data_IF_128837644660
#
_entry.id   IF_128837644660
#
_cell.length_a   1.000
_cell.length_b   1.000
_cell.length_c   1.000
_cell.angle_alpha   90.00
_cell.angle_beta   90.00
_cell.angle_gamma   90.00
#
_symmetry.space_group_name_H-M   'P 1'
#
loop_
_entity.id
_entity.type
_entity.pdbx_description
1 polymer ?
#
# COMPACT_ATOMS: atom_id res chain seq x y z
N UNK A 1 40.53 -12.29 55.88
CA UNK A 1 39.15 -13.10 55.77
C UNK A 1 38.63 -11.35 55.05
N UNK A 2 38.65 -10.35 55.32
CA UNK A 2 37.82 -9.18 54.91
C UNK A 2 38.41 -8.74 53.25
N UNK A 3 39.23 -8.77 52.92
CA UNK A 3 39.42 -8.55 51.58
C UNK A 3 38.77 -9.80 50.26
N UNK A 4 38.34 -11.45 50.89
CA UNK A 4 38.00 -12.09 50.15
C UNK A 4 36.90 -11.78 49.80
N UNK A 5 35.79 -11.60 51.30
CA UNK A 5 34.32 -11.25 51.63
C UNK A 5 34.08 -9.63 50.57
N UNK A 6 35.26 -8.97 50.54
CA UNK A 6 34.84 -7.43 49.62
C UNK A 6 35.26 -8.16 48.39
N UNK A 7 35.64 -8.86 47.57
CA UNK A 7 35.64 -9.74 46.14
C UNK A 7 34.92 -10.17 45.83
N UNK A 8 34.30 -11.32 47.07
CA UNK A 8 32.95 -11.82 46.68
C UNK A 8 31.49 -11.01 46.57
N UNK A 9 31.37 -10.14 47.60
CA UNK A 9 30.49 -9.16 47.37
C UNK A 9 30.52 -8.45 45.95
N UNK A 10 32.10 -8.16 45.78
CA UNK A 10 31.72 -7.16 44.54
C UNK A 10 31.27 -7.45 43.03
N UNK A 11 31.94 -9.28 42.57
CA UNK A 11 31.33 -10.09 41.84
C UNK A 11 29.79 -10.44 41.74
N UNK A 12 29.01 -10.51 43.13
CA UNK A 12 27.83 -10.79 42.99
C UNK A 12 27.14 -9.30 42.72
N UNK A 13 27.52 -8.87 42.60
CA UNK A 13 26.98 -7.17 42.59
C UNK A 13 27.24 -6.46 40.67
N UNK A 14 28.41 -7.16 40.51
CA UNK A 14 28.49 -7.09 38.97
C UNK A 14 27.79 -8.17 38.08
N UNK A 15 27.54 -9.52 39.09
CA UNK A 15 26.34 -10.01 38.22
C UNK A 15 24.84 -9.54 38.36
N UNK A 16 24.74 -9.34 39.22
CA UNK A 16 23.11 -8.49 39.33
C UNK A 16 23.17 -7.41 38.54
N UNK A 17 24.05 -6.65 38.64
CA UNK A 17 23.64 -5.56 37.37
C UNK A 17 23.67 -6.27 36.06
N UNK A 18 25.03 -6.73 36.23
CA UNK A 18 24.57 -7.63 34.55
C UNK A 18 23.14 -8.18 33.87
N UNK A 19 22.94 -8.94 35.17
CA UNK A 19 21.24 -9.58 35.11
C UNK A 19 20.34 -8.60 34.96
N UNK A 20 20.30 -7.73 35.69
CA UNK A 20 19.36 -6.54 35.45
C UNK A 20 19.53 -5.57 33.81
N UNK A 21 20.77 -5.60 33.41
CA UNK A 21 21.07 -4.71 32.12
C UNK A 21 20.13 -5.78 30.95
N UNK A 22 20.67 -7.04 31.20
CA UNK A 22 20.04 -8.50 30.37
C UNK A 22 18.47 -8.28 30.60
N UNK A 23 17.95 -8.33 31.73
CA UNK A 23 16.22 -7.67 31.75
C UNK A 23 16.40 -6.90 31.41
N UNK A 24 16.47 -5.75 31.49
CA UNK A 24 16.18 -4.35 30.31
C UNK A 24 16.07 -4.36 28.84
N UNK A 25 17.03 -5.04 28.92
CA UNK A 25 17.61 -5.44 27.07
C UNK A 25 16.17 -6.19 26.60
N UNK A 26 16.15 -7.21 27.15
CA UNK A 26 15.36 -8.32 26.66
C UNK A 26 13.68 -7.44 26.95
N UNK A 27 13.26 -7.01 27.87
CA UNK A 27 12.12 -5.81 28.00
C UNK A 27 12.01 -4.99 26.82
N UNK A 28 12.47 -4.35 26.34
CA UNK A 28 12.57 -3.03 25.75
C UNK A 28 12.78 -3.88 24.14
N UNK A 29 13.26 -4.92 23.95
CA UNK A 29 13.60 -5.80 22.95
C UNK A 29 11.52 -6.04 22.83
N UNK A 30 10.92 -6.80 23.66
CA UNK A 30 10.03 -7.42 23.78
C UNK A 30 8.53 -6.00 23.50
N UNK A 31 8.84 -4.86 23.77
CA UNK A 31 8.14 -4.04 23.58
C UNK A 31 8.20 -3.54 22.67
N UNK A 32 9.42 -3.02 21.74
CA UNK A 32 9.73 -2.92 20.45
C UNK A 32 9.33 -3.94 19.37
N UNK A 33 8.90 -5.26 19.81
CA UNK A 33 8.63 -6.08 18.72
C UNK A 33 6.62 -6.18 18.78
N UNK A 34 6.44 -5.94 20.02
CA UNK A 34 5.16 -5.87 20.29
C UNK A 34 4.46 -4.24 19.94
N UNK A 35 5.42 -3.12 19.80
CA UNK A 35 4.96 -2.24 18.96
C UNK A 35 5.24 -1.96 17.25
N UNK A 36 6.42 -2.66 16.78
CA UNK A 36 6.21 -3.34 15.50
C UNK A 36 4.75 -3.78 14.84
N UNK A 37 5.24 -5.01 15.47
CA UNK A 37 3.44 -5.92 15.26
C UNK A 37 2.12 -5.25 15.18
N UNK A 38 1.99 -4.46 16.14
CA UNK A 38 0.76 -3.75 16.43
C UNK A 38 0.43 -2.22 15.57
N UNK A 39 1.58 -2.12 14.99
CA UNK A 39 1.71 -0.65 14.32
C UNK A 39 1.98 -1.29 12.63
N UNK A 40 2.99 -2.07 12.29
CA UNK A 40 2.95 -2.81 10.84
C UNK A 40 2.05 -3.82 10.51
N UNK A 41 1.57 -4.57 11.85
CA UNK A 41 1.23 -6.14 11.58
C UNK A 41 -0.58 -5.60 11.24
N UNK A 42 -1.43 -6.50 10.60
CA UNK A 42 -2.68 -7.18 10.77
C UNK A 42 -2.92 -8.13 11.75
N UNK A 43 -3.79 -7.68 13.41
CA UNK A 43 -4.46 -8.60 13.62
C UNK A 43 -4.78 -9.59 12.64
N UNK A 44 -5.06 -11.27 12.82
CA UNK A 44 -5.34 -12.17 13.00
C UNK A 44 -6.64 -12.03 12.00
N UNK A 45 -7.42 -11.87 11.15
CA UNK A 45 -8.46 -11.44 10.74
C UNK A 45 -9.16 -10.35 10.25
N UNK A 46 -7.96 -9.21 10.41
CA UNK A 46 -8.59 -7.59 10.12
C UNK A 46 -8.80 -6.95 8.98
N UNK A 47 -8.03 -7.70 8.02
CA UNK A 47 -8.30 -6.91 6.76
C UNK A 47 -9.44 -6.92 6.64
N UNK A 48 -10.22 -5.58 6.41
CA UNK A 48 -11.50 -4.99 5.92
C UNK A 48 -12.09 -5.45 4.54
N UNK A 49 -13.33 -5.89 4.22
CA UNK A 49 -13.30 -6.56 3.04
C UNK A 49 -13.93 -5.74 1.79
N UNK A 50 -13.57 -6.29 0.89
CA UNK A 50 -14.30 -5.40 -0.13
C UNK A 50 -15.66 -4.94 -0.44
N UNK A 51 -16.23 -5.36 0.53
CA UNK A 51 -17.67 -4.94 0.60
C UNK A 51 -17.97 -3.46 1.66
N UNK A 52 -17.16 -3.96 2.80
CA UNK A 52 -16.92 -2.67 3.70
C UNK A 52 -16.23 -0.93 3.01
N UNK A 53 -15.28 -1.71 2.26
CA UNK A 53 -14.34 -0.62 1.87
C UNK A 53 -15.84 0.35 0.57
N UNK A 54 -16.61 -0.58 -0.16
CA UNK A 54 -17.48 -0.08 -1.16
C UNK A 54 -18.56 0.97 -0.55
N UNK A 55 -18.87 0.40 0.56
CA UNK A 55 -19.65 0.89 1.35
C UNK A 55 -19.45 1.91 2.22
N UNK A 56 -18.76 2.07 2.78
CA UNK A 56 -17.84 3.54 3.26
C UNK A 56 -17.93 4.67 2.05
N UNK A 57 -17.28 4.17 0.63
CA UNK A 57 -17.41 5.11 -0.26
C UNK A 57 -18.46 5.36 -0.96
N UNK A 58 -19.57 4.47 -0.66
CA UNK A 58 -20.75 4.72 -0.97
C UNK A 58 -21.40 6.04 0.12
N UNK A 59 -21.12 5.90 1.41
CA UNK A 59 -21.49 6.85 3.11
C UNK A 59 -20.88 7.98 2.41
N UNK A 60 -19.84 8.19 2.59
CA UNK A 60 -18.59 9.00 2.45
C UNK A 60 -18.78 10.03 1.06
N UNK A 61 -19.05 9.41 0.31
CA UNK A 61 -18.89 10.02 -1.12
C UNK A 61 -20.39 9.46 -1.82
N UNK A 62 -21.63 9.83 -1.20
CA UNK A 62 -22.64 9.37 -2.06
C UNK A 62 -23.07 9.91 -3.72
N UNK A 63 -22.54 10.59 -3.79
CA UNK A 63 -22.60 11.19 -5.26
C UNK A 63 -21.79 9.84 -6.49
N UNK A 64 -20.99 9.09 -5.87
CA UNK A 64 -19.90 8.20 -6.22
C UNK A 64 -20.97 6.94 -6.69
N UNK A 65 -21.93 6.81 -6.16
CA UNK A 65 -23.28 5.31 -5.95
C UNK A 65 -23.75 5.09 -7.14
N UNK A 66 -24.19 5.89 -8.10
CA UNK A 66 -24.95 5.78 -9.44
C UNK A 66 -23.56 5.03 -10.22
N UNK A 67 -22.27 5.62 -10.23
CA UNK A 67 -21.71 5.45 -10.99
C UNK A 67 -20.70 4.25 -10.25
N UNK A 68 -20.49 3.14 -9.31
CA UNK A 68 -20.55 2.46 -8.49
C UNK A 68 -21.08 1.65 -9.08
N UNK A 69 -22.59 1.36 -8.80
CA UNK A 69 -23.58 0.85 -8.69
C UNK A 69 -23.58 0.02 -10.36
N UNK A 70 -23.47 1.18 -10.94
CA UNK A 70 -23.25 1.15 -12.92
C UNK A 70 -21.83 -0.02 -13.24
N UNK A 71 -20.52 -0.06 -12.75
CA UNK A 71 -19.58 -0.15 -13.20
C UNK A 71 -19.85 -2.02 -12.55
N UNK A 72 -20.38 -2.15 -11.35
CA UNK A 72 -20.11 -3.59 -10.81
C UNK A 72 -21.45 -4.39 -11.23
N UNK A 73 -22.92 -3.87 -11.99
CA UNK A 73 -24.17 -4.41 -12.53
C UNK A 73 -23.32 -4.93 -13.70
N UNK A 74 -22.58 -3.82 -14.23
CA UNK A 74 -21.61 -4.09 -15.67
C UNK A 74 -20.45 -5.21 -16.11
N UNK A 75 -20.34 -5.68 -14.49
CA UNK A 75 -18.97 -6.40 -14.42
C UNK A 75 -17.85 -5.50 -14.89
N UNK A 76 -17.80 -4.07 -15.05
CA UNK A 76 -16.68 -3.25 -15.78
C UNK A 76 -15.77 -3.14 -15.07
N UNK A 77 -15.58 -3.48 -13.88
CA UNK A 77 -14.33 -3.90 -12.84
C UNK A 77 -13.83 -5.29 -12.65
N UNK A 78 -12.60 -5.09 -13.37
CA UNK A 78 -11.92 -6.65 -13.05
C UNK A 78 -10.67 -6.72 -12.52
N UNK A 79 -10.59 -7.89 -11.86
CA UNK A 79 -9.87 -8.33 -10.84
C UNK A 79 -8.02 -8.76 -11.57
N UNK A 80 -6.79 -8.53 -11.66
CA UNK A 80 -5.88 -8.99 -11.92
C UNK A 80 -5.03 -9.57 -10.78
N UNK A 81 -4.05 -10.54 -11.03
CA UNK A 81 -3.25 -10.91 -10.16
C UNK A 81 -1.20 -11.16 -10.99
N UNK A 82 -0.83 -10.65 -10.22
CA UNK A 82 0.72 -10.56 -10.76
C UNK A 82 1.84 -11.39 -9.59
N UNK A 83 2.82 -12.05 -9.92
CA UNK A 83 4.13 -12.32 -8.93
C UNK A 83 4.83 -11.15 -8.95
N UNK A 84 4.95 -10.50 -8.47
CA UNK A 84 6.26 -9.13 -8.03
C UNK A 84 7.63 -10.09 -8.20
N UNK A 85 8.38 -9.24 -8.82
CA UNK A 85 9.92 -9.42 -8.79
C UNK A 85 10.53 -9.84 -7.16
N UNK A 86 10.01 -8.87 -6.22
CA UNK A 86 10.30 -9.93 -4.53
C UNK A 86 9.32 -11.42 -4.36
N UNK A 87 8.57 -11.82 -5.17
CA UNK A 87 7.89 -13.27 -5.29
C UNK A 87 7.03 -13.55 -4.66
N UNK A 88 6.35 -12.27 -4.46
CA UNK A 88 4.91 -12.54 -3.98
C UNK A 88 3.52 -12.39 -4.83
N UNK A 89 2.39 -12.85 -4.58
CA UNK A 89 1.25 -12.43 -5.42
C UNK A 89 0.61 -11.61 -4.91
N UNK A 90 1.05 -10.73 -6.07
CA UNK A 90 0.09 -9.09 -5.72
C UNK A 90 -1.04 -9.01 -6.67
N UNK A 91 -2.25 -8.19 -6.23
CA UNK A 91 -3.24 -7.67 -6.54
C UNK A 91 -3.67 -6.46 -6.97
N UNK A 92 -4.15 -6.44 -8.14
CA UNK A 92 -5.03 -4.66 -8.20
C UNK A 92 -6.60 -5.01 -8.86
N UNK A 93 -7.66 -4.20 -8.86
CA UNK A 93 -8.81 -4.16 -9.90
C UNK A 93 -8.30 -3.15 -11.03
N UNK A 94 -8.86 -3.47 -11.87
CA UNK A 94 -8.99 -2.06 -12.97
C UNK A 94 -10.21 -1.66 -13.88
N UNK A 95 -10.24 -0.77 -14.45
CA UNK A 95 -11.85 -0.06 -15.08
C UNK A 95 -11.17 0.85 -16.62
N UNK A 96 -11.39 0.27 -17.68
CA UNK A 96 -11.76 0.65 -18.69
C UNK A 96 -12.45 2.21 -18.84
N UNK A 97 -11.66 2.75 -19.43
CA UNK A 97 -12.07 4.25 -19.56
C UNK A 97 -13.68 4.10 -20.18
N UNK A 98 -14.70 4.54 -20.44
CA UNK A 98 -15.89 4.74 -20.92
C UNK A 98 -15.91 4.79 -22.53
N UNK A 99 -14.58 5.66 -23.40
CA UNK A 99 -14.64 5.79 -24.33
C UNK A 99 -12.79 5.85 -24.30
N UNK A 100 -12.23 4.95 -25.79
CA UNK A 100 -11.23 4.73 -25.62
C UNK A 100 -9.96 5.50 -25.71
N UNK A 101 -9.33 5.33 -24.78
CA UNK A 101 -8.21 6.62 -24.82
C UNK A 101 -6.89 5.65 -24.51
N UNK A 102 -5.87 6.45 -24.31
CA UNK A 102 -4.48 6.48 -23.90
C UNK A 102 -4.09 6.90 -22.28
N UNK A 103 -5.08 7.95 -21.49
CA UNK A 103 -5.02 8.95 -20.67
C UNK A 103 -5.22 7.41 -19.48
N UNK A 104 -4.39 7.06 -18.22
CA UNK A 104 -4.31 6.49 -16.94
C UNK A 104 -3.86 6.74 -16.18
N UNK A 105 -4.95 6.12 -15.16
CA UNK A 105 -4.44 6.60 -13.63
C UNK A 105 -4.36 4.98 -13.00
N UNK A 106 -3.26 5.12 -12.13
CA UNK A 106 -2.76 4.50 -11.15
C UNK A 106 -2.84 5.04 -9.91
N UNK A 107 -4.13 4.58 -9.33
CA UNK A 107 -4.32 4.92 -8.06
C UNK A 107 -4.05 4.23 -6.91
N UNK A 108 -3.01 5.00 -5.67
CA UNK A 108 -2.13 4.34 -4.99
C UNK A 108 -3.03 4.46 -3.34
N UNK A 109 -3.16 3.30 -2.45
CA UNK A 109 -4.48 3.56 -1.41
C UNK A 109 -3.16 3.51 0.00
N UNK A 110 -3.74 4.61 1.00
CA UNK A 110 -2.93 4.47 2.02
C UNK A 110 -3.14 3.83 3.27
N UNK A 111 -2.75 3.69 4.30
CA UNK A 111 -2.60 3.04 5.40
C UNK A 111 -3.81 2.22 5.55
N UNK A 112 -3.77 0.54 5.90
CA UNK A 112 -4.39 -0.21 6.08
C UNK A 112 -6.10 -0.18 5.35
N UNK A 113 -6.11 0.40 4.39
CA UNK A 113 -6.75 0.74 3.05
C UNK A 113 -6.65 -0.34 2.11
N UNK A 114 -7.67 -0.83 1.06
CA UNK A 114 -7.67 -1.66 -0.53
C UNK A 114 -7.62 -0.97 -1.41
N UNK A 115 -7.79 -1.30 -2.22
CA UNK A 115 -8.15 -0.73 -3.89
C UNK A 115 -9.55 -0.60 -3.95
N UNK A 116 -10.94 -0.93 -3.25
CA UNK A 116 -12.07 -0.55 -3.44
C UNK A 116 -12.12 0.71 -2.19
N UNK A 117 -11.16 1.15 -1.56
CA UNK A 117 -11.24 2.05 -0.57
C UNK A 117 -10.43 3.45 -1.32
N UNK A 118 -10.56 3.39 -3.07
CA UNK A 118 -9.94 4.07 -3.34
C UNK A 118 -10.99 4.99 -4.51
N UNK A 119 -12.20 3.94 -4.35
CA UNK A 119 -13.14 4.49 -5.63
C UNK A 119 -13.63 5.52 -5.72
N UNK A 120 -13.73 6.48 -4.85
CA UNK A 120 -14.15 8.00 -5.09
C UNK A 120 -12.97 8.70 -6.00
N UNK A 121 -11.50 8.30 -5.65
CA UNK A 121 -10.64 8.50 -6.49
C UNK A 121 -11.06 8.03 -8.13
N UNK A 122 -11.18 6.89 -7.72
CA UNK A 122 -11.00 5.96 -9.35
C UNK A 122 -12.35 7.01 -10.37
N UNK A 123 -13.60 7.14 -9.28
CA UNK A 123 -14.59 7.78 -9.80
C UNK A 123 -14.04 9.17 -10.70
N UNK A 124 -13.48 9.68 -9.93
CA UNK A 124 -12.75 11.32 -10.88
C UNK A 124 -11.79 10.97 -11.67
N UNK A 125 -11.08 10.09 -11.76
CA UNK A 125 -10.50 10.04 -13.45
C UNK A 125 -11.18 9.24 -14.45
N UNK A 126 -12.08 7.73 -13.83
CA UNK A 126 -12.64 7.25 -14.58
C UNK A 126 -14.10 8.02 -15.19
N UNK A 127 -14.99 8.78 -14.57
CA UNK A 127 -16.13 9.20 -14.76
C UNK A 127 -15.92 10.50 -15.54
N UNK A 128 -15.86 10.97 -14.34
CA UNK A 128 -15.30 12.69 -14.49
C UNK A 128 -14.08 13.03 -15.84
N UNK A 129 -12.84 12.29 -15.52
CA UNK A 129 -12.37 13.10 -16.82
C UNK A 129 -11.82 11.89 -17.94
N UNK A 130 -12.55 10.54 -17.85
CA UNK A 130 -12.29 9.87 -18.88
C UNK A 130 -10.98 8.81 -19.19
N UNK A 131 -10.84 8.31 -17.93
CA UNK A 131 -9.18 7.82 -17.81
C UNK A 131 -9.28 6.33 -17.52
N UNK A 132 -8.44 5.18 -18.25
CA UNK A 132 -8.72 3.95 -17.81
C UNK A 132 -8.10 4.14 -16.44
N UNK A 133 -8.56 3.42 -15.21
CA UNK A 133 -8.04 3.33 -13.70
C UNK A 133 -7.24 1.79 -13.90
N UNK A 134 -6.27 1.77 -12.77
CA UNK A 134 -5.79 0.57 -12.38
C UNK A 134 -5.67 1.22 -10.91
N UNK A 135 -5.95 0.14 -9.90
CA UNK A 135 -6.20 0.16 -8.38
C UNK A 135 -5.31 -1.13 -7.84
N UNK A 136 -3.95 -0.65 -7.22
CA UNK A 136 -3.27 -1.91 -7.00
C UNK A 136 -3.60 -1.80 -5.40
N UNK A 137 -3.71 -2.96 -4.52
CA UNK A 137 -3.30 -3.74 -3.70
C UNK A 137 -2.17 -3.59 -2.84
N UNK A 138 -1.39 -2.80 -1.91
CA UNK A 138 -0.15 -2.85 -1.68
C UNK A 138 0.41 -4.08 -0.93
N UNK A 139 1.65 -4.88 -0.77
CA UNK A 139 1.66 -5.55 0.01
C UNK A 139 1.33 -5.63 1.48
N UNK A 140 0.70 -6.51 1.76
CA UNK A 140 0.33 -6.89 3.37
C UNK A 140 -1.27 -6.05 2.91
N UNK A 141 -1.91 -5.78 2.02
CA UNK A 141 -3.23 -5.34 1.61
C UNK A 141 -4.12 -5.91 1.19
N UNK A 142 -5.74 -5.62 1.15
CA UNK A 142 -6.70 -6.36 0.22
C UNK A 142 -6.53 -8.06 0.09
N UNK A 143 -6.36 -8.34 -1.27
CA UNK A 143 -6.04 -9.72 -1.85
C UNK A 143 -4.38 -10.05 -2.16
N UNK A 144 -3.52 -8.73 -2.19
CA UNK A 144 -2.31 -9.38 -1.97
C UNK A 144 -1.63 -10.06 -1.19
N UNK A 145 -0.56 -10.52 -1.30
CA UNK A 145 -0.01 -11.77 0.22
C UNK A 145 0.97 -10.91 0.74
N UNK A 146 1.24 -10.68 1.83
CA UNK A 146 2.46 -10.18 2.65
C UNK A 146 1.48 -10.14 4.22
N UNK A 147 2.74 -10.13 5.06
CA UNK A 147 2.81 -10.27 6.65
C UNK A 147 2.56 -8.97 7.75
N UNK A 148 2.83 -8.04 6.74
CA UNK A 148 3.16 -6.91 7.59
C UNK A 148 2.96 -5.12 6.21
N UNK A 149 2.93 -4.09 6.84
CA UNK A 149 2.83 -2.91 5.93
C UNK A 149 4.36 -2.30 5.87
N UNK A 150 4.53 -2.09 4.55
CA UNK A 150 5.95 -1.51 4.09
C UNK A 150 5.67 -0.04 4.34
N UNK A 151 5.08 0.62 4.59
CA UNK A 151 5.04 2.00 4.94
C UNK A 151 5.30 3.11 3.70
N UNK A 152 5.04 2.38 2.61
CA UNK A 152 5.20 2.82 1.36
C UNK A 152 7.05 2.94 0.71
N UNK A 153 7.50 2.90 1.36
CA UNK A 153 9.10 2.45 1.17
C UNK A 153 9.63 1.70 -0.20
N UNK A 154 9.75 0.23 0.54
CA UNK A 154 9.41 -1.14 -0.56
C UNK A 154 8.36 -0.77 -1.46
N UNK A 155 7.14 -0.81 -1.20
CA UNK A 155 5.83 -0.53 -2.20
C UNK A 155 6.08 0.14 -3.72
N UNK A 156 7.31 1.07 -3.61
CA UNK A 156 7.35 2.36 -5.06
C UNK A 156 7.98 1.13 -6.18
N UNK A 157 8.01 0.13 -5.71
CA UNK A 157 8.86 -0.70 -6.78
C UNK A 157 7.50 -1.64 -7.38
N UNK A 158 6.42 -1.95 -6.84
CA UNK A 158 5.62 -2.69 -7.45
C UNK A 158 4.85 -1.33 -8.04
N UNK A 159 4.41 -0.18 -7.12
CA UNK A 159 3.34 0.60 -8.18
C UNK A 159 4.33 0.84 -9.35
N UNK A 160 5.92 0.96 -9.66
CA UNK A 160 6.38 1.00 -10.98
C UNK A 160 6.39 -0.35 -12.06
N UNK A 161 6.17 -1.28 -10.77
CA UNK A 161 5.27 -2.45 -12.05
C UNK A 161 3.88 -2.57 -12.63
N UNK A 162 3.22 -1.96 -11.27
CA UNK A 162 1.91 -1.78 -11.89
C UNK A 162 2.02 -0.81 -12.65
N UNK A 163 2.48 0.19 -13.00
CA UNK A 163 2.62 1.34 -14.21
C UNK A 163 2.98 1.11 -15.30
N UNK A 164 3.29 0.06 -14.98
CA UNK A 164 3.91 -1.51 -16.48
C UNK A 164 2.95 -2.07 -17.06
N UNK A 165 1.92 -2.96 -16.13
CA UNK A 165 1.16 -3.37 -16.14
C UNK A 165 -0.26 -2.92 -17.19
N UNK A 166 -0.60 -1.45 -16.45
CA UNK A 166 -1.25 -0.48 -16.74
C UNK A 166 -1.03 -0.02 -18.08
N UNK A 167 0.09 -0.07 -18.78
CA UNK A 167 0.49 0.27 -19.93
C UNK A 167 0.12 -0.88 -20.57
N UNK A 168 0.29 -1.86 -20.31
CA UNK A 168 0.19 -3.33 -20.86
C UNK A 168 -1.24 -3.44 -21.27
N UNK A 169 -2.36 -3.51 -20.27
CA UNK A 169 -3.88 -3.50 -20.46
C UNK A 169 -4.26 -2.45 -20.97
N UNK A 170 -3.90 -1.12 -20.67
CA UNK A 170 -4.95 -0.38 -21.54
C UNK A 170 -4.29 0.63 -22.95
N UNK A 171 -3.30 -0.41 -23.22
CA UNK A 171 -2.63 0.45 -24.66
C UNK A 171 -3.48 -0.09 -26.14
N UNK A 172 -4.19 0.89 -26.36
CA UNK A 172 -4.68 0.53 -26.98
C UNK A 172 -4.50 0.05 -28.54
N UNK A 173 -4.52 -0.45 -29.58
CA UNK A 173 -3.61 -0.53 -30.73
C UNK A 173 -3.09 0.70 -31.51
N UNK A 174 -3.82 1.63 -31.47
CA UNK A 174 -3.43 2.78 -32.44
C UNK A 174 -2.52 3.80 -31.40
N UNK A 175 -1.80 3.30 -29.97
CA UNK A 175 -0.97 3.95 -29.37
C UNK A 175 -0.15 3.11 -29.23
N UNK A 176 1.40 3.92 -29.01
CA UNK A 176 2.62 3.16 -28.72
C UNK A 176 2.79 2.78 -27.31
N UNK A 177 1.97 3.86 -26.50
CA UNK A 177 1.93 3.79 -24.94
C UNK A 177 1.15 4.79 -24.27
N UNK A 178 0.04 4.35 -23.20
CA UNK A 178 -0.15 5.03 -22.06
C UNK A 178 -0.04 6.48 -21.76
N UNK A 179 -0.36 7.04 -21.30
CA UNK A 179 -0.46 8.22 -20.51
C UNK A 179 -0.40 8.06 -19.29
N UNK A 180 0.34 7.96 -18.46
CA UNK A 180 0.06 7.80 -17.24
C UNK A 180 0.17 9.01 -16.10
N UNK A 181 -0.81 9.34 -14.96
CA UNK A 181 -0.42 9.68 -13.82
C UNK A 181 -0.81 8.79 -12.65
N UNK A 182 0.53 8.76 -11.50
CA UNK A 182 0.45 8.28 -10.59
C UNK A 182 -0.16 8.92 -9.22
N UNK A 183 -0.86 8.44 -8.77
CA UNK A 183 -1.90 9.26 -7.74
C UNK A 183 -2.12 8.67 -6.24
N UNK A 184 -1.48 8.93 -5.46
CA UNK A 184 -1.64 8.44 -3.85
C UNK A 184 -1.81 9.28 -2.76
N UNK A 185 -3.30 8.61 -1.85
CA UNK A 185 -3.47 9.06 -0.49
C UNK A 185 -2.35 8.92 0.38
N UNK A 186 -2.13 9.79 1.44
CA UNK A 186 -1.37 9.32 2.38
C UNK A 186 -0.35 8.35 2.73
N UNK A 187 -0.49 7.22 3.22
CA UNK A 187 1.01 6.34 2.87
C UNK A 187 0.97 6.15 1.33
N UNK A 188 -0.17 6.02 0.35
CA UNK A 188 -0.04 5.61 -0.82
C UNK A 188 0.66 7.32 -1.57
N UNK A 189 0.57 8.18 -1.27
CA UNK A 189 1.13 9.57 -1.72
C UNK A 189 2.14 9.37 -0.76
N UNK A 190 2.97 9.21 0.28
CA UNK A 190 4.38 8.79 0.65
C UNK A 190 5.04 7.94 -0.52
N UNK A 191 4.42 6.96 -1.00
CA UNK A 191 4.79 6.17 -1.84
C UNK A 191 5.03 6.37 -3.61
N UNK A 192 4.29 7.44 -3.70
CA UNK A 192 4.30 8.38 -4.93
C UNK A 192 5.29 9.00 -4.89
N UNK A 193 5.40 9.79 -3.71
CA UNK A 193 6.85 10.34 -4.02
C UNK A 193 8.64 9.80 -3.79
N UNK A 194 7.81 8.12 -3.20
CA UNK A 194 9.14 7.83 -2.99
C UNK A 194 9.30 7.04 -4.80
N UNK A 195 8.48 6.91 -5.55
CA UNK A 195 8.62 6.82 -7.06
C UNK A 195 9.22 7.65 -8.00
N UNK A 196 8.40 8.94 -7.58
CA UNK A 196 8.55 9.98 -8.31
C UNK A 196 10.10 10.12 -8.12
N UNK A 197 11.08 9.81 -6.79
CA UNK A 197 12.59 10.36 -7.05
C UNK A 197 13.11 8.64 -7.63
N UNK A 198 12.63 7.54 -8.69
CA UNK A 198 12.74 6.57 -9.35
C UNK A 198 12.86 6.97 -10.48
N UNK A 199 14.15 5.92 -11.51
CA UNK A 199 13.90 5.80 -12.76
C UNK A 199 12.46 5.24 -13.16
N UNK A 200 11.38 6.22 -13.55
CA UNK A 200 10.10 5.52 -14.00
C UNK A 200 10.08 5.29 -15.45
N UNK A 201 9.15 4.48 -16.19
CA UNK A 201 8.94 4.60 -18.04
C UNK A 201 8.88 6.26 -17.74
N UNK A 202 8.82 6.45 -19.40
CA UNK A 202 8.52 7.82 -20.08
C UNK A 202 7.24 8.12 -20.47
N UNK A 203 6.14 6.92 -20.13
CA UNK A 203 4.79 6.89 -20.58
C UNK A 203 3.83 7.57 -18.36
N UNK A 204 5.11 7.42 -17.93
CA UNK A 204 4.51 7.82 -16.63
C UNK A 204 4.74 9.34 -16.60
N UNK A 205 3.83 10.47 -16.81
CA UNK A 205 4.03 11.93 -16.98
C UNK A 205 3.39 12.75 -15.48
N UNK A 206 2.61 12.63 -14.73
CA UNK A 206 2.61 13.04 -13.18
C UNK A 206 2.56 12.28 -12.06
N UNK A 207 2.55 13.05 -11.36
CA UNK A 207 2.77 12.39 -9.42
C UNK A 207 1.94 13.31 -9.48
N UNK A 208 0.96 12.59 -8.45
CA UNK A 208 -0.12 13.49 -7.34
C UNK A 208 -0.12 12.91 -6.05
N UNK A 209 0.53 13.78 -5.07
CA UNK A 209 1.05 13.71 -3.47
C UNK A 209 -1.09 14.30 -3.08
N UNK A 210 -1.20 12.94 -2.19
CA UNK A 210 -2.23 13.76 -1.72
C UNK A 210 -1.87 12.95 -0.14
N UNK A 211 -1.91 14.22 0.34
CA UNK A 211 -1.75 14.36 2.06
C UNK A 211 -0.65 12.90 2.59
N UNK A 212 0.36 13.28 1.91
CA UNK A 212 1.68 12.10 2.13
C UNK A 212 2.31 12.66 3.20
N UNK A 213 3.05 11.97 3.48
CA UNK A 213 4.28 12.05 4.72
C UNK A 213 5.68 11.83 3.98
N UNK A 214 7.13 12.33 4.54
CA UNK A 214 8.21 12.85 4.11
C UNK A 214 8.74 11.97 5.76
#
# INVERSE_FOLDING_TARGET
MRQRENRKSCYIKVWITLGVAVMLVLALYGASSYMLDYSLGYPKGERMTAEHWKNRTRNECPWTTAWMDSIYRNHCVKDTFLIMPSGYKAHAIYLYAPKATDKTAVVVHGYKVRAEGMLHIAYLYNHDLGYNVLLPDLYGHGQSEGDHIQMGWQDRWDVIRWAEVANNVFRASRYSSTKQVIHGISMGAATTMAVAGEKTPDYVEFFVEDCGYT
#
